data_IF_191802756555
#
_entry.id   IF_191802756555
#
_cell.length_a   1.000
_cell.length_b   1.000
_cell.length_c   1.000
_cell.angle_alpha   90.00
_cell.angle_beta   90.00
_cell.angle_gamma   90.00
#
_symmetry.space_group_name_H-M   'P 1'
#
loop_
_entity.id
_entity.type
_entity.pdbx_description
1 polymer ?
#
# COMPACT_ATOMS: atom_id res chain seq x y z
N UNK A 1 5.14 76.52 -1.01
CA UNK A 1 3.73 75.67 -1.92
C UNK A 1 4.48 74.67 -3.29
N UNK A 2 4.74 73.38 -2.87
CA UNK A 2 3.76 72.33 -2.56
C UNK A 2 4.35 71.18 -2.32
N UNK A 3 4.14 70.09 -1.43
CA UNK A 3 5.69 69.17 -0.86
C UNK A 3 4.88 67.49 -2.10
N UNK A 4 5.94 67.20 -2.84
CA UNK A 4 5.68 65.68 -3.49
C UNK A 4 5.85 64.47 -2.57
N UNK A 5 4.64 64.38 -1.98
CA UNK A 5 4.93 63.18 -1.10
C UNK A 5 4.79 61.93 -2.48
N UNK A 6 5.73 60.92 -1.81
CA UNK A 6 5.44 59.60 -2.51
C UNK A 6 5.60 58.22 -1.82
N UNK A 7 4.22 57.61 -1.93
CA UNK A 7 3.78 56.78 -1.29
C UNK A 7 4.62 55.42 -1.51
N UNK A 8 4.74 54.61 -0.35
CA UNK A 8 5.46 53.67 0.27
C UNK A 8 4.48 52.66 0.17
N UNK A 9 5.14 51.66 -1.46
CA UNK A 9 4.65 50.91 -1.46
C UNK A 9 5.53 49.10 -0.73
N UNK A 10 4.92 48.98 0.18
CA UNK A 10 5.01 47.24 0.95
C UNK A 10 4.99 46.30 0.18
N UNK A 11 5.43 45.57 -0.29
CA UNK A 11 5.43 44.50 -1.29
C UNK A 11 5.52 43.35 -0.22
N UNK A 12 4.23 42.89 0.03
CA UNK A 12 3.98 41.83 0.43
C UNK A 12 4.30 40.37 -0.48
N UNK A 13 5.49 39.68 -0.38
CA UNK A 13 5.14 38.49 -0.41
C UNK A 13 4.89 37.28 -0.39
N UNK A 14 3.88 37.19 -0.77
CA UNK A 14 3.13 36.09 -0.37
C UNK A 14 3.67 34.72 -0.57
N UNK A 15 4.11 33.50 0.63
CA UNK A 15 4.54 32.40 0.47
C UNK A 15 3.24 31.54 -0.30
N UNK A 16 3.01 31.44 -1.09
CA UNK A 16 2.10 30.01 -1.45
C UNK A 16 2.73 29.06 -0.99
N UNK A 17 1.96 28.08 0.08
CA UNK A 17 2.21 27.12 0.51
C UNK A 17 1.17 25.95 -0.88
N UNK A 18 1.99 25.54 -1.58
CA UNK A 18 1.20 24.12 -2.47
C UNK A 18 1.27 23.14 -1.34
N UNK A 19 0.17 22.98 -0.83
CA UNK A 19 -0.76 21.54 -0.56
C UNK A 19 -0.03 20.75 -1.84
N UNK A 20 0.33 19.96 -1.62
CA UNK A 20 0.47 18.66 -2.95
C UNK A 20 -1.06 17.93 -2.36
N UNK A 21 -1.05 17.61 -3.52
CA UNK A 21 -2.25 16.40 -3.66
C UNK A 21 -1.86 15.24 -3.00
N UNK A 22 -2.85 14.47 -1.91
CA UNK A 22 -2.83 12.70 -1.48
C UNK A 22 -2.24 12.42 -2.91
N UNK A 23 -0.95 11.74 -2.42
CA UNK A 23 -1.16 10.98 -3.62
C UNK A 23 -2.24 9.66 -3.60
N UNK A 24 -2.82 9.10 -4.71
CA UNK A 24 -3.70 8.46 -4.46
C UNK A 24 -2.62 6.60 -5.19
N UNK A 25 -3.00 6.13 -4.14
CA UNK A 25 -2.73 4.72 -4.77
C UNK A 25 -3.47 4.15 -5.55
N UNK A 26 -2.81 3.81 -6.95
CA UNK A 26 -3.41 3.15 -7.93
C UNK A 26 -3.98 2.09 -7.96
N UNK A 27 -4.76 1.79 -8.67
CA UNK A 27 -5.41 0.41 -8.80
C UNK A 27 -4.61 -0.79 -9.76
N UNK A 28 -4.48 -2.14 -9.50
CA UNK A 28 -3.93 -2.58 -10.39
C UNK A 28 -4.52 -4.20 -10.41
N UNK A 29 -3.96 -4.70 -11.78
CA UNK A 29 -4.82 -6.12 -12.07
C UNK A 29 -3.96 -6.80 -12.74
N UNK A 30 -4.13 -7.97 -12.70
CA UNK A 30 -2.94 -9.27 -12.82
C UNK A 30 -3.63 -10.10 -13.56
N UNK A 31 -3.53 -11.73 -14.53
CA UNK A 31 -3.88 -12.62 -14.67
C UNK A 31 -3.43 -14.07 -14.31
N UNK A 32 -4.23 -14.86 -14.27
CA UNK A 32 -4.06 -16.52 -13.81
C UNK A 32 -3.51 -17.03 -14.86
N UNK A 33 -3.40 -18.09 -14.64
CA UNK A 33 -2.66 -19.27 -15.43
C UNK A 33 -4.25 -19.84 -16.45
N UNK A 34 -5.01 -19.40 -15.63
CA UNK A 34 -6.19 -20.32 -16.78
C UNK A 34 -7.09 -18.97 -17.41
N UNK A 35 -6.46 -17.86 -17.54
CA UNK A 35 -6.89 -16.31 -18.03
C UNK A 35 -7.84 -15.75 -17.26
N UNK A 36 -7.98 -15.96 -15.65
CA UNK A 36 -8.45 -15.27 -14.68
C UNK A 36 -8.39 -14.11 -14.65
N UNK A 37 -8.76 -12.94 -14.24
CA UNK A 37 -8.30 -11.35 -13.60
C UNK A 37 -8.64 -11.26 -12.79
N UNK A 38 -7.06 -10.97 -11.75
CA UNK A 38 -7.55 -10.29 -10.68
C UNK A 38 -7.44 -8.95 -10.21
N UNK A 39 -8.34 -7.80 -10.13
CA UNK A 39 -8.36 -6.42 -9.98
C UNK A 39 -7.95 -5.89 -8.13
N UNK A 40 -7.75 -5.15 -7.62
CA UNK A 40 -7.62 -4.51 -6.81
C UNK A 40 -7.63 -2.89 -6.89
N UNK A 41 -8.32 -2.64 -5.66
CA UNK A 41 -8.91 -0.71 -6.07
C UNK A 41 -7.35 -0.24 -5.55
N UNK A 42 -5.91 -0.66 -4.97
CA UNK A 42 -5.17 0.13 -4.92
C UNK A 42 -3.71 -1.01 -4.57
N UNK A 43 -2.93 -0.97 -5.17
CA UNK A 43 -1.94 -1.34 -5.19
C UNK A 43 -0.32 -0.67 -5.06
N UNK A 44 -0.06 0.51 -5.18
CA UNK A 44 0.99 1.07 -4.96
C UNK A 44 0.62 2.27 -3.95
N UNK A 45 1.64 2.45 -2.65
CA UNK A 45 1.60 3.33 -2.33
C UNK A 45 0.38 3.52 -1.10
N UNK A 46 0.33 2.24 -0.63
CA UNK A 46 -0.86 2.30 0.24
C UNK A 46 -0.37 2.62 1.62
N UNK A 47 -1.57 3.29 2.36
CA UNK A 47 -1.00 3.68 3.59
C UNK A 47 -0.58 2.42 4.61
N UNK A 48 0.49 2.44 4.96
CA UNK A 48 1.09 1.89 6.40
C UNK A 48 0.20 0.97 7.06
N UNK A 49 -0.92 2.55 7.56
CA UNK A 49 -1.87 2.14 8.78
C UNK A 49 -2.94 1.40 8.91
N UNK A 50 -3.21 0.98 7.14
CA UNK A 50 -4.06 -0.29 7.08
C UNK A 50 -4.89 0.70 5.77
N UNK A 51 -5.75 -0.39 5.26
CA UNK A 51 -6.17 0.24 3.94
C UNK A 51 -7.31 -0.64 3.58
N UNK A 52 -8.52 -0.85 3.58
CA UNK A 52 -10.21 -1.57 2.84
C UNK A 52 -9.57 -1.53 1.30
N UNK A 53 -9.03 -2.67 1.13
CA UNK A 53 -9.49 -2.89 -0.67
C UNK A 53 -10.68 -3.62 -1.20
N UNK A 54 -11.05 -2.68 -2.27
CA UNK A 54 -11.91 -3.65 -2.59
C UNK A 54 -11.42 -4.12 -4.40
N UNK A 55 -11.53 -5.56 -3.82
CA UNK A 55 -11.01 -6.78 -4.95
C UNK A 55 -12.42 -7.49 -5.78
N UNK A 56 -12.11 -7.11 -7.00
CA UNK A 56 -13.08 -7.95 -8.22
C UNK A 56 -12.22 -9.01 -8.94
N UNK A 57 -12.90 -10.30 -9.44
CA UNK A 57 -12.20 -11.37 -9.84
C UNK A 57 -13.17 -11.65 -11.35
N UNK A 58 -12.75 -12.23 -12.44
CA UNK A 58 -13.45 -12.81 -13.33
C UNK A 58 -12.79 -13.94 -13.78
N UNK A 59 -13.54 -14.69 -14.67
CA UNK A 59 -12.83 -15.94 -15.19
C UNK A 59 -12.37 -17.10 -14.27
N UNK A 60 -12.97 -16.94 -13.26
CA UNK A 60 -12.91 -18.40 -12.15
C UNK A 60 -13.63 -19.68 -12.56
N UNK A 61 -12.82 -20.84 -12.15
CA UNK A 61 -14.02 -21.80 -12.21
C UNK A 61 -14.91 -22.08 -10.78
N UNK A 62 -15.97 -21.60 -11.37
CA UNK A 62 -17.12 -21.63 -10.23
C UNK A 62 -17.49 -23.01 -9.75
N UNK A 63 -16.67 -23.93 -10.40
CA UNK A 63 -16.62 -25.11 -8.85
C UNK A 63 -15.94 -25.47 -8.08
N UNK A 64 -15.13 -24.42 -8.12
CA UNK A 64 -13.49 -24.41 -6.80
C UNK A 64 -13.75 -22.75 -6.19
N UNK A 65 -13.76 -23.42 -4.76
CA UNK A 65 -13.75 -22.15 -3.87
C UNK A 65 -12.71 -21.62 -4.13
N UNK A 66 -12.35 -19.97 -3.44
CA UNK A 66 -11.16 -19.82 -3.69
C UNK A 66 -11.21 -18.60 -2.00
N UNK A 67 -10.36 -18.79 -1.59
CA UNK A 67 -10.08 -17.23 -0.78
C UNK A 67 -9.37 -16.27 -1.78
N UNK A 68 -10.02 -14.58 -1.38
CA UNK A 68 -8.93 -13.59 -2.04
C UNK A 68 -8.79 -13.06 -0.45
N UNK A 69 -7.29 -13.05 -0.45
CA UNK A 69 -6.92 -12.62 1.00
C UNK A 69 -5.19 -11.95 0.63
N UNK A 70 -4.91 -11.43 1.49
CA UNK A 70 -3.68 -10.24 1.81
C UNK A 70 -2.29 -11.65 1.95
N UNK A 71 -1.67 -11.62 1.00
CA UNK A 71 -0.83 -12.77 1.90
C UNK A 71 1.13 -12.33 1.62
N UNK A 72 1.86 -12.81 1.52
CA UNK A 72 3.87 -13.31 1.91
C UNK A 72 3.64 -13.77 0.36
N UNK A 73 4.42 -13.04 -0.63
CA UNK A 73 4.33 -13.74 -1.73
C UNK A 73 6.03 -14.28 -1.53
N UNK A 74 5.74 -15.78 -1.59
CA UNK A 74 7.27 -16.57 -1.45
C UNK A 74 7.73 -17.04 -3.11
N UNK A 75 7.30 -16.18 -3.88
CA UNK A 75 7.86 -16.06 -5.40
C UNK A 75 7.25 -17.42 -6.14
N UNK A 76 7.84 -17.02 -7.40
CA UNK A 76 7.19 -18.02 -8.63
C UNK A 76 7.25 -19.35 -8.41
N UNK A 77 5.89 -20.32 -8.80
CA UNK A 77 5.80 -21.57 -8.28
C UNK A 77 5.75 -21.97 -6.94
N UNK A 78 5.44 -21.03 -5.93
CA UNK A 78 5.55 -21.18 -4.40
C UNK A 78 4.02 -20.60 -3.54
N UNK A 79 3.32 -21.36 -3.04
CA UNK A 79 2.04 -20.65 -2.55
C UNK A 79 2.09 -19.38 -1.79
N UNK A 80 1.37 -18.30 -2.41
CA UNK A 80 1.44 -17.13 -1.00
C UNK A 80 1.03 -17.81 0.68
N UNK A 81 2.08 -17.31 1.19
CA UNK A 81 1.85 -17.99 2.38
C UNK A 81 3.21 -17.30 3.66
N UNK A 82 2.83 -16.95 4.42
CA UNK A 82 1.24 -16.99 5.35
C UNK A 82 0.35 -16.07 4.78
N UNK A 83 -0.91 -15.47 5.32
CA UNK A 83 -2.09 -15.44 4.68
C UNK A 83 -2.23 -14.41 5.72
N UNK A 84 -2.85 -13.07 5.86
CA UNK A 84 -3.49 -12.32 7.01
C UNK A 84 -4.91 -12.79 6.57
N UNK A 85 -5.46 -13.41 8.16
CA UNK A 85 -6.81 -13.65 8.12
C UNK A 85 -6.89 -15.13 7.97
N UNK A 86 -5.72 -15.82 8.00
CA UNK A 86 -6.34 -17.04 7.37
C UNK A 86 -7.63 -17.93 6.82
N UNK A 87 -8.00 -19.34 6.78
CA UNK A 87 -9.23 -19.67 6.74
C UNK A 87 -10.23 -19.02 7.55
N UNK A 88 -10.65 -18.01 6.57
CA UNK A 88 -12.08 -17.25 7.45
C UNK A 88 -13.14 -17.86 7.03
N UNK A 89 -13.28 -18.99 7.84
CA UNK A 89 -14.17 -19.98 7.97
C UNK A 89 -15.56 -19.37 9.00
N UNK A 90 -15.22 -17.79 9.89
CA UNK A 90 -16.45 -17.41 10.54
C UNK A 90 -16.59 -15.87 10.35
N UNK A 91 -15.97 -15.64 8.90
CA UNK A 91 -16.26 -14.32 8.22
C UNK A 91 -15.87 -13.16 9.02
N UNK A 92 -14.98 -12.96 9.95
CA UNK A 92 -14.23 -12.43 10.42
C UNK A 92 -12.87 -11.62 10.55
N UNK A 93 -12.13 -13.05 10.17
CA UNK A 93 -10.76 -12.87 9.55
C UNK A 93 -10.26 -11.03 9.10
N UNK A 94 -11.13 -10.69 8.13
CA UNK A 94 -10.69 -9.64 7.46
C UNK A 94 -9.84 -9.23 6.58
N UNK A 95 -8.74 -9.98 6.86
CA UNK A 95 -7.69 -9.86 5.63
C UNK A 95 -7.40 -11.12 4.48
N UNK A 96 -8.61 -11.61 4.52
CA UNK A 96 -9.57 -12.79 3.89
C UNK A 96 -10.74 -12.75 3.93
N UNK A 97 -11.29 -13.25 2.04
CA UNK A 97 -12.92 -13.61 1.94
C UNK A 97 -13.02 -14.78 0.84
N UNK A 98 -13.84 -15.38 1.38
CA UNK A 98 -14.21 -16.60 0.88
C UNK A 98 -15.22 -16.45 -0.10
N UNK A 99 -14.73 -17.19 -1.22
CA UNK A 99 -15.77 -17.13 -2.53
C UNK A 99 -15.72 -18.60 -2.94
N UNK A 100 -17.28 -18.97 -2.98
CA UNK A 100 -18.08 -19.82 -3.49
C UNK A 100 -19.05 -20.18 -3.42
N UNK A 101 -19.30 -20.85 -5.05
CA UNK A 101 -21.08 -21.21 -5.61
C UNK A 101 -21.31 -22.51 -4.80
N UNK A 102 -20.44 -23.44 -4.18
CA UNK A 102 -20.47 -24.89 -3.79
C UNK A 102 -19.64 -24.85 -2.39
N UNK A 103 -20.18 -24.07 -1.11
CA UNK A 103 -19.13 -24.49 -0.03
C UNK A 103 -20.06 -25.86 0.73
N UNK A 104 -19.09 -25.90 1.65
CA UNK A 104 -19.71 -27.12 2.95
C UNK A 104 -21.03 -26.45 3.29
N UNK A 105 -21.15 -27.31 3.89
CA UNK A 105 -22.55 -26.99 4.78
C UNK A 105 -22.75 -25.83 5.91
N UNK A 106 -21.27 -25.87 6.65
CA UNK A 106 -20.82 -24.62 7.49
C UNK A 106 -20.86 -23.36 6.60
N UNK A 107 -20.19 -23.39 5.48
CA UNK A 107 -20.13 -22.25 4.87
C UNK A 107 -21.03 -21.61 3.91
N UNK A 108 -22.22 -22.41 3.74
CA UNK A 108 -23.61 -21.87 3.72
C UNK A 108 -23.46 -20.38 4.48
N UNK A 109 -23.97 -19.01 3.56
CA UNK A 109 -24.09 -17.80 4.45
C UNK A 109 -22.72 -16.76 5.06
N UNK A 110 -21.74 -17.55 4.92
CA UNK A 110 -20.37 -17.36 5.13
C UNK A 110 -19.34 -17.32 4.14
N UNK A 111 -19.62 -17.92 2.70
CA UNK A 111 -18.87 -17.39 1.41
C UNK A 111 -19.82 -17.18 0.28
N UNK A 112 -19.49 -16.23 -0.36
CA UNK A 112 -20.32 -14.75 -1.28
C UNK A 112 -20.10 -15.81 -2.98
N UNK A 113 -21.09 -16.36 -2.98
CA UNK A 113 -20.92 -16.84 -4.43
C UNK A 113 -20.44 -16.45 -5.47
N UNK A 114 -19.73 -17.03 -6.19
CA UNK A 114 -19.64 -16.46 -7.60
C UNK A 114 -20.60 -15.79 -8.41
N UNK A 115 -20.53 -14.75 -9.25
CA UNK A 115 -21.69 -14.53 -10.67
C UNK A 115 -21.52 -15.45 -12.14
N UNK A 116 -22.53 -15.56 -12.71
CA UNK A 116 -21.76 -16.27 -13.88
C UNK A 116 -20.80 -16.38 -14.43
N UNK A 117 -19.55 -15.92 -14.83
CA UNK A 117 -18.62 -15.68 -15.53
C UNK A 117 -17.26 -16.08 -14.47
N UNK A 118 -17.99 -16.83 -13.61
CA UNK A 118 -16.72 -16.34 -12.47
C UNK A 118 -16.37 -15.60 -11.91
N UNK A 119 -17.07 -14.36 -11.67
CA UNK A 119 -16.77 -13.06 -11.02
C UNK A 119 -17.33 -13.13 -9.51
N UNK A 120 -16.49 -11.89 -9.17
CA UNK A 120 -16.70 -11.71 -7.87
C UNK A 120 -16.00 -10.12 -7.43
N UNK A 121 -17.08 -9.67 -6.37
CA UNK A 121 -16.64 -8.17 -5.40
C UNK A 121 -16.60 -8.47 -4.54
N UNK A 122 -15.16 -8.56 -3.79
CA UNK A 122 -15.36 -8.67 -2.34
C UNK A 122 -14.46 -7.06 -1.69
N UNK A 123 -14.35 -7.27 -0.46
CA UNK A 123 -13.65 -6.20 0.38
C UNK A 123 -12.64 -7.13 1.29
N UNK A 124 -11.57 -6.74 1.46
CA UNK A 124 -10.33 -7.38 2.53
C UNK A 124 -9.55 -5.83 3.37
N UNK A 125 -9.07 -6.11 3.73
CA UNK A 125 -8.76 -5.24 5.25
C UNK A 125 -7.05 -6.04 5.06
N UNK A 126 -5.98 -4.70 4.70
CA UNK A 126 -4.70 -5.10 4.61
C UNK A 126 -3.81 -3.82 5.75
N UNK A 127 -2.91 -3.96 6.12
CA UNK A 127 -1.89 -3.14 6.92
C UNK A 127 -0.36 -3.28 6.60
N UNK A 128 0.85 -2.74 6.35
CA UNK A 128 1.92 -2.89 6.42
C UNK A 128 2.50 -4.25 7.38
N UNK A 129 1.78 -4.25 7.96
CA UNK A 129 2.14 -4.58 9.33
C UNK A 129 1.07 -5.85 9.85
N UNK A 130 0.50 -6.88 8.85
CA UNK A 130 -0.51 -7.70 9.76
C UNK A 130 -0.09 -9.10 11.00
N UNK A 131 1.36 -9.00 10.76
CA UNK A 131 2.15 -10.24 11.67
C UNK A 131 3.34 -10.15 11.53
N UNK A 132 3.92 -10.44 12.63
CA UNK A 132 5.85 -10.69 12.35
C UNK A 132 6.03 -11.10 11.55
N UNK A 133 5.03 -12.17 10.64
CA UNK A 133 5.92 -13.07 9.55
C UNK A 133 5.44 -11.93 8.63
N UNK A 134 4.90 -11.17 8.27
CA UNK A 134 3.91 -10.27 7.44
C UNK A 134 4.37 -8.64 7.22
N UNK A 135 5.49 -8.49 7.69
CA UNK A 135 6.56 -7.41 7.45
C UNK A 135 6.28 -7.01 6.22
N UNK A 136 5.31 -6.32 5.66
CA UNK A 136 5.63 -5.82 4.18
C UNK A 136 6.59 -4.86 3.75
N UNK A 137 7.34 -4.49 5.11
CA UNK A 137 7.83 -2.99 4.11
C UNK A 137 9.41 -4.02 4.16
N UNK A 138 9.18 -5.45 4.44
CA UNK A 138 10.54 -5.28 4.52
C UNK A 138 10.53 -7.20 3.48
N UNK A 139 9.41 -7.33 3.39
CA UNK A 139 9.09 -8.26 2.95
C UNK A 139 8.24 -8.15 1.47
N UNK A 140 8.05 -9.09 0.05
CA UNK A 140 7.26 -8.80 -1.02
C UNK A 140 6.00 -9.41 -0.07
N UNK A 141 4.59 -8.37 -0.28
CA UNK A 141 3.01 -9.15 -0.34
C UNK A 141 2.27 -8.43 -1.42
N UNK A 142 1.35 -9.68 -1.45
CA UNK A 142 0.47 -9.58 -2.46
C UNK A 142 -1.35 -9.49 -1.79
N UNK A 143 -1.87 -9.40 -2.87
CA UNK A 143 -3.42 -9.71 -3.09
C UNK A 143 -3.41 -10.85 -3.56
N UNK A 144 -4.19 -12.13 -3.30
CA UNK A 144 -4.02 -13.19 -4.40
C UNK A 144 -5.49 -13.71 -3.92
N UNK A 145 -5.65 -14.43 -4.89
CA UNK A 145 -6.38 -15.82 -4.75
C UNK A 145 -5.91 -17.03 -4.91
N UNK A 146 -6.16 -17.79 -4.06
CA UNK A 146 -5.81 -19.36 -3.74
C UNK A 146 -6.91 -20.22 -3.79
N UNK A 147 -6.80 -21.44 -4.19
CA UNK A 147 -7.66 -22.46 -3.56
C UNK A 147 -8.22 -22.49 -2.13
N UNK A 148 -9.51 -22.79 -1.68
CA UNK A 148 -9.97 -22.59 -0.39
C UNK A 148 -9.61 -23.91 0.14
N UNK A 149 -9.80 -24.08 1.53
CA UNK A 149 -9.08 -24.95 2.70
C UNK A 149 -9.74 -26.18 2.16
N UNK A 150 -10.98 -26.29 1.35
CA UNK A 150 -11.33 -27.94 0.65
C UNK A 150 -10.48 -28.36 -0.53
N UNK A 151 -9.51 -27.71 -1.03
CA UNK A 151 -8.29 -28.28 -2.05
C UNK A 151 -7.09 -27.17 -1.85
N UNK A 152 -7.26 -27.28 -0.73
CA UNK A 152 -5.62 -26.55 0.02
C UNK A 152 -4.17 -26.84 -1.39
N UNK A 153 -4.06 -27.69 -2.20
CA UNK A 153 -3.10 -28.19 -3.17
C UNK A 153 -2.63 -27.82 -4.51
N UNK A 154 -4.46 -27.22 -4.65
CA UNK A 154 -4.64 -26.60 -5.90
C UNK A 154 -4.67 -25.20 -6.45
N UNK A 155 -3.43 -24.84 -7.41
CA UNK A 155 -2.87 -23.78 -7.36
C UNK A 155 -3.49 -23.57 -8.62
N UNK A 156 -4.61 -23.91 -9.90
CA UNK A 156 -4.94 -23.22 -10.72
C UNK A 156 -5.87 -22.39 -10.80
N UNK A 157 -6.17 -21.84 -9.68
CA UNK A 157 -6.84 -20.06 -9.54
C UNK A 157 -6.11 -19.22 -8.92
N UNK A 158 -4.67 -19.62 -8.94
CA UNK A 158 -3.52 -18.42 -7.98
C UNK A 158 -3.55 -17.26 -8.98
N UNK A 159 -3.77 -16.12 -8.81
CA UNK A 159 -3.88 -15.08 -9.47
C UNK A 159 -2.86 -13.99 -8.01
N UNK A 160 -1.71 -13.08 -8.25
CA UNK A 160 -0.96 -12.27 -7.64
C UNK A 160 -1.39 -10.91 -8.30
N UNK A 161 -1.46 -9.92 -7.28
CA UNK A 161 -1.44 -8.93 -7.34
C UNK A 161 -0.52 -8.29 -6.23
N UNK A 162 0.85 -7.57 -6.47
CA UNK A 162 1.92 -7.34 -5.69
C UNK A 162 0.89 -5.60 -4.91
N UNK A 163 1.77 -5.64 -3.65
CA UNK A 163 1.22 -4.66 -2.93
C UNK A 163 2.50 -4.20 -2.35
N UNK A 164 2.25 -2.32 -2.84
CA UNK A 164 3.59 -1.72 -1.83
C UNK A 164 2.59 -0.31 -1.07
N UNK A 165 3.43 -0.55 0.22
CA UNK A 165 3.28 0.47 1.36
C UNK A 165 3.96 1.66 1.05
N UNK A 166 3.75 3.38 1.51
CA UNK A 166 4.14 4.36 1.06
C UNK A 166 5.14 4.18 2.57
N UNK A 167 6.33 4.38 2.29
CA UNK A 167 7.46 4.35 3.09
C UNK A 167 7.86 5.46 4.25
N UNK A 168 6.50 6.80 3.96
CA UNK A 168 6.15 8.07 4.53
C UNK A 168 7.20 8.87 4.30
N UNK A 169 8.10 8.50 2.70
CA UNK A 169 9.43 9.21 2.52
C UNK A 169 8.94 10.57 1.89
N UNK A 170 9.32 11.57 2.01
CA UNK A 170 8.65 13.05 1.45
C UNK A 170 9.39 12.91 0.18
N UNK A 171 8.74 13.03 -1.15
CA UNK A 171 9.84 12.52 -2.37
C UNK A 171 10.89 14.10 -1.68
N UNK A 172 12.26 13.73 -1.95
CA UNK A 172 13.38 14.18 -2.45
C UNK A 172 13.45 14.80 -3.94
N UNK A 173 12.82 15.90 -3.85
CA UNK A 173 12.70 16.47 -5.06
C UNK A 173 14.18 16.73 -5.28
N UNK A 174 14.99 16.05 -6.74
CA UNK A 174 16.05 16.33 -6.76
C UNK A 174 15.91 18.01 -6.98
N UNK A 175 16.88 18.78 -6.27
CA UNK A 175 16.70 20.30 -6.44
C UNK A 175 18.05 20.57 -7.70
N UNK A 176 17.76 20.12 -9.18
CA UNK A 176 18.54 20.70 -9.86
C UNK A 176 18.33 21.83 -9.48
N UNK A 177 19.66 22.96 -8.57
CA UNK A 177 20.21 23.96 -8.28
C UNK A 177 20.60 24.07 -6.88
N UNK A 178 21.73 24.36 -6.29
CA UNK A 178 21.91 24.32 -5.26
C UNK A 178 21.64 25.47 -3.85
N UNK A 179 20.71 24.51 -3.46
CA UNK A 179 20.97 25.15 -2.00
C UNK A 179 20.66 24.30 -0.61
N UNK A 180 21.63 23.96 0.01
CA UNK A 180 21.50 22.70 1.32
C UNK A 180 20.38 23.49 2.26
N UNK A 181 19.34 23.09 1.75
CA UNK A 181 17.88 23.52 3.11
C UNK A 181 18.28 22.62 4.42
N UNK A 182 18.48 22.94 5.25
CA UNK A 182 19.02 23.11 6.64
C UNK A 182 17.64 22.50 7.14
N UNK A 183 16.74 21.07 7.16
CA UNK A 183 15.83 20.87 8.04
C UNK A 183 15.75 21.52 9.45
N UNK A 184 15.23 22.40 9.93
CA UNK A 184 15.09 23.09 11.20
C UNK A 184 13.45 22.25 11.83
N UNK A 185 14.18 21.55 12.75
CA UNK A 185 12.88 20.78 13.22
C UNK A 185 12.62 21.51 14.52
N UNK A 186 11.54 21.99 14.36
CA UNK A 186 11.26 22.29 15.93
C UNK A 186 10.80 21.62 16.86
N UNK A 187 12.12 21.15 17.45
CA UNK A 187 12.06 20.88 18.99
C UNK A 187 12.35 21.58 20.26
N UNK A 188 12.13 22.09 21.41
CA UNK A 188 12.89 23.85 21.76
C UNK A 188 14.07 22.87 22.41
N UNK A 189 15.00 23.70 21.63
CA UNK A 189 16.46 23.30 22.43
C UNK A 189 17.53 24.56 21.47
N UNK A 190 17.49 25.41 21.81
CA UNK A 190 18.53 26.29 21.27
C UNK A 190 20.15 25.79 21.59
N UNK A 191 20.28 25.18 20.79
CA UNK A 191 21.75 24.30 20.84
C UNK A 191 22.73 26.18 20.00
N UNK A 192 23.25 26.74 20.52
CA UNK A 192 24.32 27.46 20.18
C UNK A 192 25.76 26.86 19.36
N UNK A 193 25.31 26.48 18.00
CA UNK A 193 26.59 26.16 17.47
C UNK A 193 27.84 27.90 17.65
N UNK A 194 28.86 27.77 18.82
CA UNK A 194 29.49 28.14 18.69
C UNK A 194 30.99 27.92 17.39
N UNK A 195 31.16 28.52 16.57
CA UNK A 195 32.09 28.46 15.34
C UNK A 195 33.78 28.48 15.72
N UNK A 196 34.28 27.73 16.22
CA UNK A 196 35.60 27.64 16.46
C UNK A 196 36.45 27.85 15.22
N UNK A 197 37.15 29.32 15.06
CA UNK A 197 38.06 29.83 14.21
C UNK A 197 39.83 28.48 14.35
N UNK A 198 39.46 27.66 13.48
CA UNK A 198 40.84 26.91 13.67
C UNK A 198 41.75 28.35 12.98
N UNK A 199 42.51 28.97 14.05
CA UNK A 199 44.27 29.34 13.52
C UNK A 199 45.15 28.22 12.53
N UNK A 200 45.35 28.59 11.67
CA UNK A 200 46.77 27.53 10.96
C UNK A 200 47.91 28.02 11.69
N UNK A 201 48.58 27.35 11.94
CA UNK A 201 49.98 27.05 12.13
C UNK A 201 51.08 26.60 11.12
N UNK A 202 51.39 27.32 9.97
CA UNK A 202 52.50 26.98 9.83
C UNK A 202 53.63 27.04 9.97
N UNK A 203 54.96 26.27 9.52
CA UNK A 203 56.46 26.66 9.66
C UNK A 203 56.74 25.58 10.63
N UNK A 204 57.58 24.34 9.75
CA UNK A 204 59.00 23.87 10.04
C UNK A 204 59.30 23.12 7.96
#
# INVERSE_FOLDING_TARGET
MRPLRTPLLLGMAGLALWAGTPAHADGASARGAQGQTLTVSAADGVSPGGATLTVTGRGYDVRKGIYVAFCRDNGPGKPPSPCGGGADTTGSGGGSHWVSSNPPPYGRGLATPYGPDGSFRVTIRISARPSGAMDCMKVRCVVATRADHTRSTDRTQDVRVPISFDDGGVPVALVAGGAAVAAVLAAGGVVTVRRSRATGRGSA
#
